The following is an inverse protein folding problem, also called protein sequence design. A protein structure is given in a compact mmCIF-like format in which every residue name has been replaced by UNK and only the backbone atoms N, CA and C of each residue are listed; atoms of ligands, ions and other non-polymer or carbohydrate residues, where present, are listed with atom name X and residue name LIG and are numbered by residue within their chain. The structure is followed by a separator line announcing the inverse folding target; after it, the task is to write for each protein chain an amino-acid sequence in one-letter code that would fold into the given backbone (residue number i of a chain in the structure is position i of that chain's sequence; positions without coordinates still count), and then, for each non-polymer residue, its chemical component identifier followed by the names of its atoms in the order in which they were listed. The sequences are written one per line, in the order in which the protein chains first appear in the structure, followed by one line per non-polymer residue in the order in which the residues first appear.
data_IF_985020374665
#
_entry.id   IF_985020374665
#
_cell.length_a   1.000
_cell.length_b   1.000
_cell.length_c   1.000
_cell.angle_alpha   90.00
_cell.angle_beta   90.00
_cell.angle_gamma   90.00
#
_symmetry.space_group_name_H-M   'P 1'
#
loop_
_entity.id
_entity.type
_entity.pdbx_description
1 polymer ?
#
# COMPACT_ATOMS: atom_id res chain seq x y z
N UNK A 1 -22.61 -13.32 17.37
CA UNK A 1 -21.19 -13.53 17.52
C UNK A 1 -20.71 -14.60 16.01
N UNK A 2 -21.49 -15.76 15.96
CA UNK A 2 -20.50 -16.83 15.20
C UNK A 2 -20.41 -16.29 13.42
N UNK A 3 -21.60 -15.37 13.14
CA UNK A 3 -21.59 -14.91 11.51
C UNK A 3 -20.16 -13.56 11.31
N UNK A 4 -19.85 -12.48 12.56
CA UNK A 4 -18.53 -11.82 12.73
C UNK A 4 -17.49 -13.00 12.32
N UNK A 5 -17.54 -14.08 13.21
CA UNK A 5 -16.17 -14.98 12.87
C UNK A 5 -15.87 -15.59 11.85
N UNK A 6 -16.97 -15.81 11.21
CA UNK A 6 -17.13 -16.35 9.32
C UNK A 6 -16.56 -15.21 8.79
N UNK A 7 -17.18 -13.69 8.75
CA UNK A 7 -16.82 -12.74 7.73
C UNK A 7 -15.30 -12.53 7.72
N UNK A 8 -14.50 -12.88 9.07
CA UNK A 8 -13.40 -12.43 9.43
C UNK A 8 -12.31 -13.42 8.81
N UNK A 9 -12.95 -14.75 9.21
CA UNK A 9 -11.72 -16.47 8.49
C UNK A 9 -11.38 -15.45 7.05
N UNK A 10 -13.15 -15.44 6.39
CA UNK A 10 -12.58 -15.34 4.97
C UNK A 10 -12.34 -13.97 4.58
N UNK A 11 -12.77 -12.78 5.11
CA UNK A 11 -11.57 -11.69 4.88
C UNK A 11 -9.75 -11.87 4.91
N UNK A 12 -9.57 -12.85 5.76
CA UNK A 12 -7.53 -13.06 6.22
C UNK A 12 -7.44 -14.07 5.29
N UNK A 13 -8.61 -15.12 4.61
CA UNK A 13 -8.11 -15.99 3.61
C UNK A 13 -7.85 -14.73 2.27
N UNK A 14 -8.49 -14.02 2.29
CA UNK A 14 -9.11 -13.37 0.93
C UNK A 14 -7.19 -12.24 0.94
N UNK A 15 -7.20 -11.61 1.91
CA UNK A 15 -6.29 -11.01 2.33
C UNK A 15 -4.57 -11.42 2.21
N UNK A 16 -4.66 -12.93 2.23
CA UNK A 16 -3.63 -13.46 1.93
C UNK A 16 -3.13 -13.27 0.42
N UNK A 17 -3.78 -12.89 -0.54
CA UNK A 17 -3.49 -12.13 -2.17
C UNK A 17 -2.92 -11.45 -1.99
N UNK A 18 -3.28 -10.30 -1.25
CA UNK A 18 -2.29 -9.05 -1.48
C UNK A 18 -1.25 -9.13 -0.32
N UNK A 19 -1.04 -10.18 0.41
CA UNK A 19 0.06 -10.60 1.04
C UNK A 19 1.08 -11.32 0.41
N UNK A 20 1.04 -11.94 -0.77
CA UNK A 20 1.55 -12.48 -1.79
C UNK A 20 2.26 -11.74 -2.79
N UNK A 21 1.45 -10.44 -3.33
CA UNK A 21 2.33 -9.45 -3.99
C UNK A 21 2.93 -8.57 -2.92
N UNK A 22 2.64 -7.78 -1.89
CA UNK A 22 3.21 -7.78 -0.73
C UNK A 22 4.79 -8.18 -0.67
N UNK A 23 4.82 -9.34 -0.33
CA UNK A 23 6.14 -10.24 -0.09
C UNK A 23 6.87 -10.30 -1.48
N UNK A 24 6.24 -10.85 -2.37
CA UNK A 24 6.66 -10.38 -3.80
C UNK A 24 7.63 -9.00 -3.93
N UNK A 25 6.87 -7.59 -3.72
CA UNK A 25 7.29 -6.31 -3.86
C UNK A 25 8.45 -6.33 -2.75
N UNK A 26 8.61 -7.03 -1.87
CA UNK A 26 9.85 -6.84 -0.83
C UNK A 26 10.98 -7.93 -1.38
N UNK A 27 10.81 -8.91 -2.06
CA UNK A 27 11.99 -9.72 -2.65
C UNK A 27 12.65 -8.75 -4.10
N UNK A 28 11.17 -8.57 -5.01
CA UNK A 28 11.74 -7.78 -6.09
C UNK A 28 12.93 -6.91 -5.62
N UNK A 29 12.68 -5.81 -5.00
CA UNK A 29 13.07 -4.78 -4.08
C UNK A 29 14.57 -4.91 -3.35
N UNK A 30 14.83 -6.16 -2.72
CA UNK A 30 15.92 -6.65 -2.24
C UNK A 30 16.82 -7.22 -2.73
N UNK A 31 16.00 -8.21 -4.13
CA UNK A 31 17.00 -8.20 -5.37
C UNK A 31 17.59 -6.65 -6.13
N UNK A 32 16.96 -6.06 -6.29
CA UNK A 32 17.44 -4.69 -7.20
C UNK A 32 18.65 -4.22 -6.47
N UNK A 33 18.60 -4.14 -4.82
CA UNK A 33 18.84 -3.89 -3.99
C UNK A 33 20.58 -4.28 -3.66
N UNK A 34 20.72 -5.45 -4.47
CA UNK A 34 21.98 -6.31 -4.40
C UNK A 34 21.65 -7.53 -3.33
N UNK A 35 20.93 -7.60 -2.75
CA UNK A 35 20.44 -8.60 -1.83
C UNK A 35 20.23 -9.74 -2.36
N UNK A 36 20.49 -10.70 -1.34
CA UNK A 36 20.30 -12.14 -1.86
C UNK A 36 18.92 -13.17 -1.27
N UNK A 37 18.13 -13.62 -1.57
CA UNK A 37 17.04 -13.94 -1.18
C UNK A 37 17.12 -15.59 -0.57
N UNK A 38 17.25 -15.94 0.67
CA UNK A 38 17.46 -17.17 1.35
C UNK A 38 15.97 -17.81 1.38
N UNK A 39 14.94 -17.42 1.19
CA UNK A 39 13.61 -18.22 1.45
C UNK A 39 12.72 -16.80 1.37
N UNK A 40 11.70 -17.34 0.41
CA UNK A 40 10.24 -17.18 -0.15
C UNK A 40 9.03 -17.56 0.46
N UNK A 41 9.22 -17.11 2.03
CA UNK A 41 7.38 -16.84 2.37
C UNK A 41 6.16 -16.83 1.99
N UNK A 42 5.67 -16.58 0.83
CA UNK A 42 4.24 -15.66 0.24
C UNK A 42 3.49 -15.57 1.26
N UNK A 43 3.70 -16.04 1.69
CA UNK A 43 1.91 -15.55 3.68
C UNK A 43 2.78 -15.32 4.45
N UNK A 44 4.09 -14.74 4.24
CA UNK A 44 4.37 -14.58 6.24
C UNK A 44 5.79 -13.56 5.99
N UNK A 45 6.97 -13.91 5.40
CA UNK A 45 7.99 -12.99 5.44
C UNK A 45 8.84 -13.41 4.32
N UNK A 46 9.62 -12.33 3.54
CA UNK A 46 11.02 -12.69 3.11
C UNK A 46 12.29 -12.97 3.73
N UNK A 47 12.77 -13.87 3.64
CA UNK A 47 14.18 -14.23 4.46
C UNK A 47 15.51 -13.48 3.29
N UNK A 48 16.17 -12.37 3.60
CA UNK A 48 16.96 -12.04 2.56
C UNK A 48 18.16 -11.16 3.28
N UNK A 49 19.97 -11.68 3.03
CA UNK A 49 20.42 -10.99 3.57
C UNK A 49 21.48 -9.96 2.90
N UNK A 50 22.21 -8.89 3.02
CA UNK A 50 22.85 -7.76 2.19
C UNK A 50 23.42 -6.69 2.85
N UNK A 51 24.21 -6.12 2.29
CA UNK A 51 24.78 -5.06 3.13
C UNK A 51 24.26 -3.91 2.60
N UNK A 52 23.09 -3.25 3.23
CA UNK A 52 21.96 -2.68 3.28
C UNK A 52 22.50 -1.19 3.48
N UNK A 53 22.54 -0.18 2.90
CA UNK A 53 22.30 1.22 3.07
C UNK A 53 21.28 1.66 3.76
N UNK A 54 21.20 2.72 4.52
CA UNK A 54 19.45 3.43 4.74
C UNK A 54 18.69 3.47 3.80
N UNK A 55 18.30 4.59 2.82
CA UNK A 55 17.90 4.24 0.88
C UNK A 55 18.02 2.91 1.08
N UNK A 56 18.66 1.78 0.72
CA UNK A 56 18.17 0.05 0.68
C UNK A 56 16.79 -0.53 1.89
N UNK A 57 17.12 0.02 2.98
CA UNK A 57 16.56 -0.50 4.11
C UNK A 57 14.90 0.12 3.80
N UNK A 58 15.03 1.66 3.94
CA UNK A 58 14.04 2.55 2.81
C UNK A 58 12.89 1.90 1.86
N UNK A 59 13.68 1.56 0.94
CA UNK A 59 13.38 1.13 -0.45
C UNK A 59 12.71 -0.15 -0.02
N UNK A 60 13.40 -0.89 0.29
CA UNK A 60 12.47 -2.53 0.99
C UNK A 60 11.75 -2.58 1.93
N UNK A 61 11.71 -1.70 2.84
CA UNK A 61 11.04 -1.77 4.01
C UNK A 61 9.51 -0.94 3.45
N UNK A 62 9.25 -0.65 2.19
CA UNK A 62 8.40 0.26 1.89
C UNK A 62 7.88 0.17 0.49
N UNK A 63 8.31 -0.75 -0.31
CA UNK A 63 8.35 -1.55 -1.36
C UNK A 63 6.86 -1.55 -1.64
N UNK A 64 6.46 -2.64 -0.74
CA UNK A 64 4.95 -3.70 -0.84
C UNK A 64 3.53 -1.88 -0.62
N UNK A 65 3.74 -1.15 0.32
CA UNK A 65 3.30 0.08 0.53
C UNK A 65 3.05 0.80 -1.30
N UNK A 66 3.63 1.09 -1.65
CA UNK A 66 3.82 1.57 -3.00
C UNK A 66 3.64 0.42 -4.20
N UNK A 67 3.80 -0.56 -4.06
CA UNK A 67 3.26 -1.39 -5.43
C UNK A 67 2.44 -2.12 -5.06
N UNK A 68 1.57 -2.08 -3.89
CA UNK A 68 0.31 -2.71 -3.33
C UNK A 68 -0.54 -1.67 -3.67
N UNK A 69 -0.18 -0.38 -3.67
CA UNK A 69 -1.23 0.86 -3.86
C UNK A 69 -1.04 1.29 -5.63
N UNK A 70 0.08 1.54 -6.09
CA UNK A 70 0.15 1.38 -6.94
C UNK A 70 -0.95 0.36 -8.07
N UNK A 71 -0.65 -0.93 -7.94
CA UNK A 71 -1.23 -2.04 -8.33
C UNK A 71 -3.16 -2.03 -8.10
N UNK A 72 -3.44 -1.91 -6.41
CA UNK A 72 -5.07 -1.37 -6.30
C UNK A 72 -4.96 -0.40 -7.14
N UNK A 73 -4.49 0.77 -7.29
CA UNK A 73 -5.14 2.09 -7.84
C UNK A 73 -5.31 1.82 -9.45
N UNK A 74 -3.99 1.09 -10.12
CA UNK A 74 -4.72 1.13 -11.84
C UNK A 74 -5.63 -0.50 -11.79
N UNK A 75 -5.71 -1.18 -10.86
CA UNK A 75 -7.17 -2.23 -10.77
C UNK A 75 -8.24 -1.31 -10.67
N UNK A 76 -8.60 -0.68 -9.97
CA UNK A 76 -9.37 0.40 -9.53
C UNK A 76 -10.12 1.48 -10.10
N UNK A 77 -8.82 2.16 -11.33
CA UNK A 77 -8.99 3.26 -12.10
C UNK A 77 -9.35 1.94 -13.62
N UNK A 78 -8.89 0.63 -13.88
CA UNK A 78 -9.24 -0.15 -14.95
C UNK A 78 -11.17 -0.67 -14.58
N UNK A 79 -11.05 -0.84 -13.56
CA UNK A 79 -12.50 -1.35 -13.50
C UNK A 79 -13.66 -0.36 -13.26
N UNK A 80 -13.41 1.15 -13.31
CA UNK A 80 -14.22 1.89 -13.74
C UNK A 80 -14.47 2.32 -14.94
N UNK A 81 -13.17 2.21 -15.79
CA UNK A 81 -13.46 2.56 -17.13
C UNK A 81 -14.04 0.76 -18.32
N UNK A 82 -14.31 -0.03 -17.51
CA UNK A 82 -14.75 -1.37 -17.88
C UNK A 82 -16.04 -1.26 -18.89
N UNK A 83 -17.16 -0.09 -18.46
CA UNK A 83 -17.80 0.37 -19.52
C UNK A 83 -18.37 0.57 -21.08
N UNK A 84 -16.65 0.96 -20.65
CA UNK A 84 -16.37 1.83 -21.97
C UNK A 84 -15.23 1.03 -22.27
N UNK A 85 -15.43 -0.09 -22.17
CA UNK A 85 -14.16 -0.99 -23.07
C UNK A 85 -14.94 -1.94 -23.76
N UNK A 86 -14.26 -2.84 -25.18
CA UNK A 86 -14.67 -4.03 -25.13
C UNK A 86 -14.91 -5.20 -24.54
N UNK A 87 -14.06 -5.53 -23.76
CA UNK A 87 -13.98 -6.48 -22.35
C UNK A 87 -14.95 -7.49 -21.72
N UNK A 88 -16.04 -6.51 -21.39
CA UNK A 88 -17.72 -6.79 -20.95
C UNK A 88 -18.14 -7.56 -22.38
N UNK A 89 -17.63 -7.46 -23.17
CA UNK A 89 -18.56 -8.06 -24.81
C UNK A 89 -17.70 -9.18 -25.03
N UNK A 90 -16.74 -9.14 -24.86
CA UNK A 90 -15.57 -10.39 -25.25
C UNK A 90 -15.39 -11.15 -24.34
N UNK A 91 -15.83 -10.74 -22.94
CA UNK A 91 -16.16 -12.11 -22.03
C UNK A 91 -17.28 -12.72 -21.73
N UNK A 92 -18.64 -11.55 -21.87
CA UNK A 92 -20.15 -12.66 -22.15
C UNK A 92 -19.90 -13.52 -23.49
N UNK A 93 -18.97 -13.20 -24.60
CA UNK A 93 -19.15 -13.83 -25.85
C UNK A 93 -18.62 -15.33 -25.63
N UNK A 94 -17.63 -15.21 -24.33
CA UNK A 94 -16.91 -16.14 -24.58
C UNK A 94 -17.35 -17.08 -23.41
N UNK A 95 -18.54 -17.10 -22.47
CA UNK A 95 -19.00 -17.71 -21.92
C UNK A 95 -20.68 -18.13 -22.71
N UNK A 96 -20.60 -17.96 -24.12
CA UNK A 96 -22.03 -18.16 -24.91
C UNK A 96 -22.57 -17.13 -25.12
N UNK A 97 -22.59 -15.66 -24.62
CA UNK A 97 -23.15 -14.76 -24.43
C UNK A 97 -24.56 -15.18 -23.53
N UNK A 98 -24.65 -16.30 -22.69
CA UNK A 98 -25.20 -16.36 -21.69
C UNK A 98 -26.21 -15.38 -20.55
N UNK A 99 -24.70 -14.54 -20.21
CA UNK A 99 -24.37 -13.38 -19.30
C UNK A 99 -24.62 -12.45 -20.22
N UNK A 100 -25.84 -11.35 -19.66
CA UNK A 100 -25.53 -9.83 -20.91
C UNK A 100 -24.83 -9.39 -20.15
N UNK A 101 -24.55 -8.38 -21.05
CA UNK A 101 -22.92 -7.59 -21.03
C UNK A 101 -23.07 -6.66 -19.61
N UNK A 102 -24.48 -6.07 -19.59
CA UNK A 102 -24.36 -4.84 -18.59
C UNK A 102 -24.09 -5.91 -17.31
N UNK A 103 -24.61 -7.67 -16.97
CA UNK A 103 -24.31 -7.80 -15.44
C UNK A 103 -22.47 -8.50 -15.50
N UNK A 104 -22.64 -8.97 -16.77
CA UNK A 104 -20.96 -8.46 -16.46
C UNK A 104 -19.62 -7.94 -16.48
N UNK A 105 -20.24 -6.81 -16.94
CA UNK A 105 -19.38 -5.47 -16.53
C UNK A 105 -19.23 -5.27 -15.21
N UNK A 106 -20.84 -5.46 -14.77
CA UNK A 106 -20.89 -4.97 -13.04
C UNK A 106 -20.30 -6.34 -12.42
N UNK A 107 -20.12 -7.63 -12.81
CA UNK A 107 -19.55 -8.58 -12.26
C UNK A 107 -17.85 -8.26 -12.57
N UNK A 108 -17.47 -8.16 -13.41
CA UNK A 108 -16.25 -7.51 -13.50
C UNK A 108 -15.85 -6.22 -12.75
N UNK A 109 -16.34 -5.35 -13.20
CA UNK A 109 -16.20 -4.22 -11.82
C UNK A 109 -16.08 -4.67 -10.35
N UNK A 110 -16.93 -5.38 -10.15
CA UNK A 110 -17.15 -5.87 -8.58
C UNK A 110 -15.88 -6.59 -7.98
N UNK A 111 -15.91 -7.63 -9.18
CA UNK A 111 -14.31 -8.42 -8.85
C UNK A 111 -12.87 -8.28 -9.02
N UNK A 112 -12.90 -7.43 -9.55
CA UNK A 112 -11.54 -5.93 -10.44
C UNK A 112 -11.47 -5.08 -8.97
N UNK A 113 -12.60 -3.88 -8.55
CA UNK A 113 -12.34 -3.18 -7.28
C UNK A 113 -12.18 -4.38 -5.60
N UNK A 114 -12.90 -5.53 -5.76
CA UNK A 114 -12.68 -6.50 -4.30
C UNK A 114 -11.30 -7.03 -4.61
N UNK A 115 -10.55 -7.55 -5.56
CA UNK A 115 -9.36 -7.64 -6.15
C UNK A 115 -8.08 -6.42 -5.42
N UNK A 116 -8.38 -5.53 -5.76
CA UNK A 116 -7.40 -4.11 -5.75
C UNK A 116 -8.16 -3.54 -4.28
N UNK A 117 -8.93 -4.00 -3.61
CA UNK A 117 -8.84 -3.50 -2.21
C UNK A 117 -8.18 -4.37 -1.04
N UNK A 118 -8.40 -5.94 -1.55
CA UNK A 118 -7.98 -6.60 -1.27
C UNK A 118 -5.96 -6.31 -1.08
N UNK A 119 -5.49 -5.93 -2.28
CA UNK A 119 -4.12 -5.52 -2.47
C UNK A 119 -3.67 -4.61 -2.07
N UNK A 120 -4.50 -3.41 -1.70
CA UNK A 120 -4.50 -2.11 -1.00
C UNK A 120 -4.48 -2.60 0.67
N UNK A 121 -5.57 -3.01 1.01
CA UNK A 121 -5.44 -3.84 2.62
C UNK A 121 -3.62 -4.12 2.89
N UNK A 122 -3.51 -5.23 2.46
CA UNK A 122 -2.35 -5.76 2.42
C UNK A 122 -0.84 -4.81 2.16
N UNK A 123 -1.05 -3.43 1.95
CA UNK A 123 0.29 -2.42 1.69
C UNK A 123 0.89 -2.40 2.67
N UNK A 124 0.30 -1.75 3.78
CA UNK A 124 0.66 -0.83 4.88
C UNK A 124 1.94 -1.99 5.44
N UNK A 125 2.83 -1.16 5.83
CA UNK A 125 4.19 -2.20 6.12
C UNK A 125 4.18 -2.09 7.62
N UNK A 126 5.02 -3.46 7.84
CA UNK A 126 4.89 -4.05 9.73
C UNK A 126 5.98 -3.47 10.31
N UNK A 127 5.37 -3.79 11.37
CA UNK A 127 6.45 -2.77 12.33
C UNK A 127 7.71 -3.12 12.47
N UNK A 128 7.97 -4.60 11.72
CA UNK A 128 9.60 -5.43 11.42
C UNK A 128 10.52 -3.90 10.21
N UNK A 129 9.13 -3.88 9.39
CA UNK A 129 9.67 -3.20 7.89
C UNK A 129 9.95 -1.92 8.61
N UNK A 130 8.46 -0.79 9.23
CA UNK A 130 9.07 0.18 9.44
C UNK A 130 10.34 0.60 10.65
N UNK A 131 10.78 -0.25 11.57
CA UNK A 131 11.86 -0.04 12.59
C UNK A 131 13.35 -0.86 11.81
N UNK A 132 12.88 -1.44 10.52
CA UNK A 132 14.70 -1.60 10.04
C UNK A 132 15.31 0.43 9.71
N UNK A 133 14.46 0.46 8.90
CA UNK A 133 15.43 1.84 8.38
C UNK A 133 15.27 2.74 10.10
N UNK A 134 14.71 2.94 11.06
CA UNK A 134 14.77 3.62 11.61
C UNK A 134 15.84 2.97 12.40
N UNK A 135 16.39 1.97 12.84
CA UNK A 135 17.40 1.10 13.47
C UNK A 135 18.82 1.60 12.93
N UNK A 136 18.57 1.33 11.22
CA UNK A 136 19.92 1.99 11.10
C UNK A 136 20.25 3.34 10.81
N UNK A 137 19.31 4.31 10.69
CA UNK A 137 19.65 5.65 10.77
C UNK A 137 19.75 6.22 11.83
N UNK A 138 19.42 5.10 13.44
CA UNK A 138 20.25 5.63 14.51
C UNK A 138 21.38 5.06 14.92
N UNK A 139 21.48 3.78 14.49
CA UNK A 139 23.55 3.01 14.75
C UNK A 139 24.17 4.24 13.55
N UNK A 140 23.62 4.77 12.54
CA UNK A 140 24.42 6.03 11.75
C UNK A 140 24.84 7.34 12.39
N UNK A 141 23.16 7.96 13.45
CA UNK A 141 23.71 8.89 13.75
C UNK A 141 24.96 8.48 14.84
N UNK A 142 25.36 7.44 15.70
CA UNK A 142 25.78 7.06 16.75
C UNK A 142 27.40 7.28 15.80
N UNK A 143 27.70 7.47 14.59
CA UNK A 143 29.05 7.09 14.29
C UNK A 143 29.20 8.71 13.69
N UNK A 144 29.51 9.52 14.93
CA UNK A 144 29.65 11.03 14.80
C UNK A 144 30.84 11.84 13.97
N UNK A 145 30.41 11.75 12.60
CA UNK A 145 31.77 12.87 11.60
C UNK A 145 31.50 14.66 11.87
N UNK A 146 32.30 15.42 10.98
CA UNK A 146 31.88 16.56 11.02
C UNK A 146 31.19 17.14 10.14
N UNK A 147 31.20 16.05 9.41
CA UNK A 147 29.78 16.47 8.12
C UNK A 147 28.64 16.13 8.97
N UNK A 148 28.42 14.92 9.48
CA UNK A 148 27.33 14.98 10.84
C UNK A 148 26.12 15.72 11.67
N UNK A 149 27.77 16.64 12.45
CA UNK A 149 27.19 17.37 13.11
C UNK A 149 26.63 18.75 12.74
N UNK A 150 27.11 18.94 11.23
CA UNK A 150 26.26 20.05 10.50
C UNK A 150 24.59 19.93 9.99
N UNK A 151 24.63 18.54 10.09
CA UNK A 151 23.34 17.96 9.41
C UNK A 151 22.67 17.59 10.75
N UNK A 152 23.15 17.44 12.10
CA UNK A 152 22.14 17.29 13.24
C UNK A 152 20.93 17.24 13.36
N UNK A 153 20.73 18.99 13.29
CA UNK A 153 19.30 19.21 13.45
C UNK A 153 17.95 19.19 12.47
N UNK A 154 18.40 18.47 11.35
CA UNK A 154 17.77 17.96 10.30
C UNK A 154 17.87 16.72 10.36
N UNK A 155 18.68 16.03 10.79
CA UNK A 155 18.47 14.35 11.00
C UNK A 155 17.48 14.11 12.29
N UNK A 156 17.71 15.06 13.24
CA UNK A 156 16.80 15.11 14.12
C UNK A 156 15.22 15.67 13.87
N UNK A 157 14.93 16.33 12.80
CA UNK A 157 13.35 16.47 12.34
C UNK A 157 13.45 15.10 11.26
N UNK A 158 13.99 14.73 10.71
CA UNK A 158 13.19 13.62 10.23
C UNK A 158 13.49 12.44 10.73
N UNK A 159 14.42 12.24 12.10
CA UNK A 159 13.85 10.70 12.66
C UNK A 159 12.58 10.96 13.63
N UNK A 160 12.75 12.29 14.20
CA UNK A 160 10.73 12.81 14.58
C UNK A 160 9.77 12.25 13.36
N UNK A 161 9.81 12.63 12.24
CA UNK A 161 9.42 12.31 11.38
C UNK A 161 8.78 10.75 11.08
N UNK A 162 10.12 10.04 10.97
CA UNK A 162 10.26 8.62 10.87
C UNK A 162 9.79 7.58 12.38
N UNK A 163 9.59 8.73 13.87
CA UNK A 163 8.99 8.35 14.94
C UNK A 163 7.24 7.75 14.54
N UNK A 164 6.90 8.53 13.36
CA UNK A 164 5.20 8.63 13.12
C UNK A 164 4.81 7.34 12.78
N UNK A 165 5.60 7.08 11.35
CA UNK A 165 4.98 5.07 11.21
C UNK A 165 5.46 4.10 12.04
N UNK A 166 6.15 4.70 12.36
CA UNK A 166 6.69 3.32 13.55
C UNK A 166 6.05 3.29 14.90
N UNK A 167 5.50 4.57 15.38
CA UNK A 167 4.46 4.17 16.39
C UNK A 167 3.00 3.67 15.85
N UNK A 168 2.64 4.21 14.58
CA UNK A 168 1.28 3.76 14.43
C UNK A 168 1.67 2.32 14.08
N UNK A 169 2.94 1.57 13.40
CA UNK A 169 2.83 0.44 13.06
C UNK A 169 3.51 -0.78 14.47
N UNK A 170 3.38 0.38 15.26
CA UNK A 170 3.77 -0.71 16.57
C UNK A 170 2.34 -0.48 17.30
N UNK A 171 1.54 0.58 17.45
CA UNK A 171 0.06 0.42 18.06
C UNK A 171 -0.77 -0.92 17.08
N UNK A 172 -0.69 -0.64 15.44
CA UNK A 172 -1.37 -1.48 14.90
C UNK A 172 -0.96 -3.27 14.98
N UNK A 173 0.66 -3.78 15.45
CA UNK A 173 0.67 -4.70 15.68
C UNK A 173 0.44 -5.39 17.05
N UNK A 174 -0.03 -4.33 17.37
CA UNK A 174 -0.58 -4.25 19.47
C UNK A 174 -2.18 -4.79 19.34
N UNK A 175 -2.97 -4.60 18.38
CA UNK A 175 -4.49 -4.32 18.56
C UNK A 175 -4.91 -4.68 17.22
N UNK A 176 -5.76 -6.27 16.83
CA UNK A 176 -6.12 -6.50 15.75
C UNK A 176 -6.82 -6.20 15.28
N UNK A 177 -7.82 -5.19 16.03
CA UNK A 177 -8.90 -4.29 16.21
C UNK A 177 -8.33 -2.98 15.11
N UNK A 178 -7.13 -2.52 15.18
CA UNK A 178 -6.56 -1.36 14.80
C UNK A 178 -5.83 -1.49 13.59
N UNK A 179 -5.22 -3.25 13.44
CA UNK A 179 -4.95 -4.03 12.95
C UNK A 179 -5.67 -3.89 11.19
N UNK A 180 -7.03 -4.13 11.25
CA UNK A 180 -8.10 -4.62 10.66
C UNK A 180 -8.48 -3.01 10.17
N UNK A 181 -9.06 -2.14 11.26
CA UNK A 181 -9.45 -0.69 10.72
C UNK A 181 -8.42 -0.28 9.94
N UNK A 182 -7.35 -0.27 10.17
CA UNK A 182 -6.14 0.38 9.22
C UNK A 182 -6.03 0.33 7.93
N UNK A 183 -6.20 -1.03 7.75
CA UNK A 183 -6.06 -2.10 6.32
C UNK A 183 -7.21 -1.61 6.00
N UNK A 184 -8.73 -1.63 6.14
CA UNK A 184 -9.70 -1.48 5.50
C UNK A 184 -9.69 0.46 5.30
N UNK A 185 -9.48 1.25 6.11
CA UNK A 185 -9.50 2.48 5.70
C UNK A 185 -8.57 3.09 4.84
N UNK A 186 -7.24 2.33 4.63
CA UNK A 186 -6.03 2.33 3.57
C UNK A 186 -6.22 2.17 2.42
N UNK A 187 -7.42 1.22 2.00
CA UNK A 187 -7.78 0.37 1.37
C UNK A 187 -8.93 0.98 0.50
N UNK A 188 -9.63 1.38 1.44
CA UNK A 188 -11.03 2.37 0.85
C UNK A 188 -10.73 3.62 0.36
N UNK A 189 -9.34 4.34 0.80
CA UNK A 189 -9.12 5.54 0.50
C UNK A 189 -8.33 5.20 -0.79
N UNK A 190 -7.55 4.24 -0.77
CA UNK A 190 -6.60 4.57 -1.96
C UNK A 190 -8.10 3.82 -3.22
N UNK A 191 -8.57 2.86 -3.35
CA UNK A 191 -10.28 2.98 -4.20
C UNK A 191 -10.92 3.96 -4.75
N UNK A 192 -11.20 5.15 -3.70
CA UNK A 192 -11.96 6.01 -3.73
C UNK A 192 -11.41 7.14 -4.64
N UNK A 193 -9.72 7.19 -3.93
CA UNK A 193 -8.92 8.21 -4.71
C UNK A 193 -8.87 7.92 -6.33
N UNK A 194 -8.20 6.68 -6.56
CA UNK A 194 -7.94 6.07 -7.97
C UNK A 194 -9.78 5.75 -8.79
N UNK A 195 -10.69 5.68 -7.96
CA UNK A 195 -11.76 5.53 -8.87
C UNK A 195 -12.43 7.38 -8.78
N UNK A 196 -12.18 8.42 -8.35
CA UNK A 196 -12.34 9.77 -8.34
C UNK A 196 -13.60 9.78 -7.65
N UNK A 197 -14.31 8.94 -6.95
CA UNK A 197 -15.04 9.10 -6.06
C UNK A 197 -14.86 9.62 -4.69
N UNK A 198 -13.49 9.75 -3.96
CA UNK A 198 -13.56 11.22 -3.33
C UNK A 198 -11.66 11.22 -3.80
N UNK A 199 -12.30 13.12 -3.98
CA UNK A 199 -10.40 13.48 -4.04
C UNK A 199 -9.75 13.70 -2.98
N UNK A 200 -9.00 13.38 -2.54
CA UNK A 200 -8.03 14.14 -0.89
C UNK A 200 -7.67 15.33 -1.78
N UNK A 201 -8.63 16.71 -1.34
CA UNK A 201 -7.83 17.69 -1.92
C UNK A 201 -6.60 17.67 -1.44
N UNK A 202 -5.64 18.64 -2.92
CA UNK A 202 -4.02 18.78 -2.43
C UNK A 202 -4.79 19.90 -1.93
N UNK A 203 -3.98 20.58 -0.20
CA UNK A 203 -4.04 21.90 0.19
C UNK A 203 -4.00 22.93 -1.01
N UNK A 204 -2.56 23.18 -1.66
CA UNK A 204 -1.95 23.59 -2.06
C UNK A 204 -3.31 23.99 -3.63
N UNK A 205 -3.44 22.90 -4.47
CA UNK A 205 -4.46 23.06 -5.05
C UNK A 205 -6.08 23.71 -4.43
N UNK A 206 -6.04 23.08 -3.41
CA UNK A 206 -7.64 24.38 -2.67
C UNK A 206 -7.21 25.53 -2.60
N UNK A 207 -5.86 25.77 -2.15
CA UNK A 207 -5.28 27.23 -1.88
C UNK A 207 -5.56 28.15 -3.05
N UNK A 208 -4.77 27.50 -3.93
CA UNK A 208 -4.94 28.20 -5.56
C UNK A 208 -6.23 28.03 -6.35
N UNK A 209 -7.54 27.50 -5.91
CA UNK A 209 -9.01 27.42 -6.27
C UNK A 209 -9.67 28.41 -5.36
N UNK A 210 -8.99 28.76 -4.15
CA UNK A 210 -9.32 29.65 -3.15
C UNK A 210 -9.06 31.59 -3.70
N UNK A 211 -8.09 31.21 -3.75
CA UNK A 211 -7.57 32.57 -4.47
C UNK A 211 -7.85 32.99 -5.77
N UNK A 212 -7.61 31.87 -6.83
CA UNK A 212 -8.60 31.82 -7.99
C UNK A 212 -10.27 32.61 -7.55
N UNK A 213 -10.48 32.22 -7.30
CA UNK A 213 -12.36 32.56 -7.20
C UNK A 213 -12.43 33.71 -6.09
N UNK A 214 -11.66 33.66 -5.06
CA UNK A 214 -11.71 35.06 -4.15
C UNK A 214 -11.16 36.77 -4.37
N UNK A 215 -9.83 36.58 -5.66
CA UNK A 215 -9.21 37.29 -6.13
C UNK A 215 -10.00 38.00 -7.10
N UNK A 216 -10.90 37.70 -7.52
CA UNK A 216 -11.90 38.36 -8.36
C UNK A 216 -12.75 38.95 -8.14
N UNK A 217 -12.83 39.36 -7.05
CA UNK A 217 -13.72 40.08 -6.35
C UNK A 217 -13.11 41.29 -5.37
#
# INVERSE_FOLDING_TARGET
MQPLLTVLSWYQKLLLLGTVVHELAHALTVKLCGGQINEIKLTSHVNHHGRYNLGHQIAISYAPLVINTALAAITAAWAVGLPDSSFPQEASAAVGGIIPVTVMTVVLQVIALGFGFIVAAAALPSYTDARNPYRTFRQQLAQLTVLRVLTIPLALLILLIGTIPLTFAYLRSRSSLLHIISEMTFATAVLLQATGTAVIVDPTVMGRVLVDYFGQF
#
